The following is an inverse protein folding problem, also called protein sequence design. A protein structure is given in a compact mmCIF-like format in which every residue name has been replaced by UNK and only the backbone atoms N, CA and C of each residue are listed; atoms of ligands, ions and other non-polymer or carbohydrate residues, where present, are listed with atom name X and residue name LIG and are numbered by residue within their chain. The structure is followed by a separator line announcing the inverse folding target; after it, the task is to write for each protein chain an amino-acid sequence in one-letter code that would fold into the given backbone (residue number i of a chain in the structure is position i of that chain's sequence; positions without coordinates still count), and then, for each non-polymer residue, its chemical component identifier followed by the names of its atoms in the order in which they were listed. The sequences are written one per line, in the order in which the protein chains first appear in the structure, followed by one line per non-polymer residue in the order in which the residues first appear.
data_IF_553364079806
#
_entry.id   IF_553364079806
#
_cell.length_a   1.000
_cell.length_b   1.000
_cell.length_c   1.000
_cell.angle_alpha   90.00
_cell.angle_beta   90.00
_cell.angle_gamma   90.00
#
_symmetry.space_group_name_H-M   'P 1'
#
loop_
_entity.id
_entity.type
_entity.pdbx_description
1 polymer ?
#
# COMPACT_ATOMS: atom_id res chain seq x y z
N UNK A 1 -37.77 21.57 -39.89
CA UNK A 1 -37.35 19.99 -39.51
C UNK A 1 -36.07 19.82 -38.72
N UNK A 2 -36.51 19.41 -36.99
CA UNK A 2 -35.66 19.49 -35.86
C UNK A 2 -35.26 17.94 -35.53
N UNK A 3 -35.73 17.02 -36.00
CA UNK A 3 -35.70 15.55 -35.94
C UNK A 3 -34.36 14.98 -36.39
N UNK A 4 -33.77 16.02 -37.03
CA UNK A 4 -32.14 14.77 -37.54
C UNK A 4 -31.06 15.48 -36.76
N UNK A 5 -31.29 16.65 -35.59
CA UNK A 5 -30.20 17.41 -35.03
C UNK A 5 -30.53 16.61 -33.60
N UNK A 6 -31.38 16.23 -33.05
CA UNK A 6 -31.76 15.44 -31.76
C UNK A 6 -31.57 14.05 -32.04
N UNK A 7 -31.43 13.06 -33.33
CA UNK A 7 -30.44 11.80 -33.50
C UNK A 7 -29.55 11.63 -33.45
N UNK A 8 -28.72 12.82 -33.96
CA UNK A 8 -27.03 13.26 -34.14
C UNK A 8 -26.41 13.37 -32.62
N UNK A 9 -27.12 14.23 -31.44
CA UNK A 9 -26.79 14.57 -30.19
C UNK A 9 -26.75 13.00 -29.61
N UNK A 10 -27.87 12.27 -29.65
CA UNK A 10 -28.00 10.82 -29.31
C UNK A 10 -27.00 10.06 -29.36
N UNK A 11 -26.44 9.83 -30.74
CA UNK A 11 -25.50 9.36 -31.21
C UNK A 11 -24.17 9.32 -30.63
N UNK A 12 -24.21 10.75 -30.88
CA UNK A 12 -22.64 11.34 -30.05
C UNK A 12 -22.92 10.97 -28.33
N UNK A 13 -23.59 11.32 -27.55
CA UNK A 13 -23.56 11.00 -26.08
C UNK A 13 -23.90 9.52 -25.99
N UNK A 14 -24.02 7.97 -26.70
CA UNK A 14 -23.82 7.04 -26.68
C UNK A 14 -22.13 6.72 -26.87
N UNK A 15 -21.97 7.30 -28.24
CA UNK A 15 -20.59 7.09 -28.36
C UNK A 15 -19.57 7.54 -27.26
N UNK A 16 -19.86 8.70 -26.43
CA UNK A 16 -18.75 9.02 -25.18
C UNK A 16 -18.83 8.36 -24.32
N UNK A 17 -20.35 7.48 -23.81
CA UNK A 17 -20.59 6.69 -22.73
C UNK A 17 -19.46 5.71 -23.00
N UNK A 18 -19.55 4.83 -24.21
CA UNK A 18 -18.40 3.78 -24.56
C UNK A 18 -16.64 4.11 -24.44
N UNK A 19 -16.25 5.13 -23.93
CA UNK A 19 -15.21 5.29 -23.76
C UNK A 19 -14.74 5.34 -22.32
N UNK A 20 -15.95 5.55 -21.07
CA UNK A 20 -15.69 5.60 -19.93
C UNK A 20 -15.33 4.27 -19.36
N UNK A 21 -15.80 3.41 -19.57
CA UNK A 21 -15.59 2.24 -18.91
C UNK A 21 -14.09 1.81 -19.48
N UNK A 22 -13.26 1.78 -18.30
CA UNK A 22 -12.14 1.73 -17.67
C UNK A 22 -12.68 0.54 -16.46
N UNK A 23 -12.96 -0.33 -17.47
CA UNK A 23 -12.47 -1.88 -16.56
C UNK A 23 -11.29 -1.95 -15.71
N UNK A 24 -11.35 -1.63 -14.28
CA UNK A 24 -10.67 -2.11 -13.60
C UNK A 24 -8.50 -1.98 -14.04
N UNK A 25 -8.13 -1.01 -13.97
CA UNK A 25 -6.72 -1.01 -13.27
C UNK A 25 -6.15 -2.40 -12.90
N UNK A 26 -5.46 -2.93 -13.89
CA UNK A 26 -4.98 -4.44 -13.01
C UNK A 26 -3.97 -4.14 -11.93
N UNK A 27 -4.17 -4.41 -10.25
CA UNK A 27 -2.96 -4.32 -9.66
C UNK A 27 -1.64 -4.48 -10.34
N UNK A 28 -0.70 -3.55 -10.55
CA UNK A 28 0.67 -3.70 -11.07
C UNK A 28 0.88 -4.36 -10.05
N UNK A 29 1.18 -6.01 -10.10
CA UNK A 29 2.29 -6.64 -8.92
C UNK A 29 3.59 -5.97 -9.20
N UNK A 30 3.89 -5.14 -8.16
CA UNK A 30 5.30 -4.13 -8.12
C UNK A 30 6.19 -4.94 -6.98
N UNK A 31 6.98 -5.30 -7.08
CA UNK A 31 7.80 -5.59 -6.06
C UNK A 31 8.54 -4.31 -5.46
N UNK A 32 7.87 -4.15 -3.93
CA UNK A 32 8.59 -3.25 -3.36
C UNK A 32 9.36 -3.88 -2.14
N UNK A 33 10.46 -2.89 -1.95
CA UNK A 33 11.43 -3.29 -1.10
C UNK A 33 10.30 -3.38 0.65
N UNK A 34 9.97 -3.70 1.55
CA UNK A 34 9.27 -3.74 2.28
C UNK A 34 9.56 -3.02 3.17
N UNK A 35 10.92 -2.79 3.80
CA UNK A 35 11.92 -1.99 4.93
C UNK A 35 13.46 -1.96 4.36
N UNK A 36 14.16 -1.03 4.87
CA UNK A 36 15.49 -1.47 4.90
C UNK A 36 16.19 -0.51 5.75
N UNK A 37 17.20 -1.96 6.53
CA UNK A 37 18.36 -1.46 7.36
C UNK A 37 19.13 -1.98 6.77
N UNK A 38 20.48 -1.80 7.85
CA UNK A 38 21.94 -1.58 7.54
C UNK A 38 21.98 -3.41 8.66
N UNK A 39 21.09 -3.63 8.97
CA UNK A 39 21.38 -5.36 10.36
C UNK A 39 19.82 -6.32 9.11
N UNK A 40 20.04 -7.63 10.19
CA UNK A 40 18.48 -8.39 9.26
C UNK A 40 17.19 -7.73 9.98
N UNK A 41 15.67 -8.27 8.98
CA UNK A 41 14.82 -8.03 9.29
C UNK A 41 14.27 -9.46 9.11
N UNK A 42 13.09 -10.03 10.33
CA UNK A 42 12.36 -10.85 10.32
C UNK A 42 10.56 -10.40 10.20
N UNK A 43 10.31 -10.84 9.10
CA UNK A 43 8.46 -10.68 8.98
C UNK A 43 8.17 -11.87 9.85
N UNK A 44 7.51 -11.66 10.69
CA UNK A 44 7.35 -12.72 11.46
C UNK A 44 5.44 -13.65 11.19
N UNK A 45 4.85 -12.09 11.12
CA UNK A 45 3.38 -12.32 11.43
C UNK A 45 2.70 -11.53 10.59
N UNK A 46 1.61 -11.51 9.58
CA UNK A 46 1.15 -11.01 9.11
C UNK A 46 -0.67 -11.04 8.95
N UNK A 47 -1.30 -10.29 9.46
CA UNK A 47 -2.69 -10.25 9.40
C UNK A 47 -3.43 -9.37 8.94
N UNK A 48 -4.36 -9.89 7.89
CA UNK A 48 -5.49 -9.06 7.13
C UNK A 48 -6.30 -8.99 8.59
N UNK A 49 -7.05 -7.49 8.04
CA UNK A 49 -8.15 -6.95 8.90
C UNK A 49 -9.42 -6.72 8.06
N UNK A 50 -10.42 -6.63 8.63
CA UNK A 50 -12.09 -6.62 8.02
C UNK A 50 -11.92 -5.18 6.85
N UNK A 51 -11.19 -4.07 7.10
CA UNK A 51 -11.01 -2.60 6.50
C UNK A 51 -10.10 -3.19 5.26
N UNK A 52 -9.45 -4.66 4.63
CA UNK A 52 -8.95 -4.56 3.90
C UNK A 52 -7.48 -4.13 4.32
N UNK A 53 -7.12 -3.33 5.03
CA UNK A 53 -5.77 -3.22 5.66
C UNK A 53 -5.19 -4.35 6.06
N UNK A 54 -4.00 -4.57 5.97
CA UNK A 54 -2.61 -5.36 6.92
C UNK A 54 -1.91 -5.25 7.94
N UNK A 55 -1.76 -5.87 8.96
CA UNK A 55 -0.70 -5.66 9.99
C UNK A 55 0.29 -6.72 10.04
N UNK A 56 1.54 -6.30 10.03
CA UNK A 56 2.78 -7.00 9.51
C UNK A 56 3.01 -6.51 11.34
N UNK A 57 4.24 -7.99 11.34
CA UNK A 57 4.80 -7.68 12.90
C UNK A 57 6.32 -8.29 12.72
N UNK A 58 7.32 -8.29 13.65
CA UNK A 58 8.36 -9.13 13.18
C UNK A 58 9.24 -8.45 14.00
N UNK A 59 10.96 -8.99 13.64
CA UNK A 59 11.62 -8.56 14.49
C UNK A 59 12.66 -7.67 13.63
N UNK A 60 13.55 -7.03 13.54
CA UNK A 60 14.68 -5.93 13.11
C UNK A 60 15.98 -6.36 13.89
N UNK A 61 17.31 -6.45 13.63
CA UNK A 61 18.65 -6.19 14.49
C UNK A 61 18.97 -5.05 13.73
N UNK A 62 18.82 -3.32 14.34
CA UNK A 62 19.68 -2.43 13.84
C UNK A 62 19.05 -1.53 14.54
N UNK A 63 19.96 -0.20 14.92
CA UNK A 63 19.41 0.82 15.71
C UNK A 63 18.25 1.73 14.48
N UNK A 64 17.96 1.51 13.44
CA UNK A 64 16.75 1.60 12.74
C UNK A 64 16.12 0.71 11.82
N UNK A 65 14.73 0.78 11.47
CA UNK A 65 14.14 0.29 10.47
C UNK A 65 13.58 1.25 9.66
N UNK A 66 13.30 0.94 8.46
CA UNK A 66 12.73 2.22 7.30
C UNK A 66 11.93 1.63 6.64
N UNK A 67 11.00 2.07 6.27
CA UNK A 67 9.72 2.03 5.49
C UNK A 67 9.36 3.03 4.76
N UNK A 68 9.96 2.79 3.09
CA UNK A 68 9.57 4.32 2.58
C UNK A 68 10.43 5.57 3.32
N UNK A 69 9.80 6.44 3.42
CA UNK A 69 10.06 7.53 4.47
C UNK A 69 9.71 7.73 6.07
N UNK A 70 9.61 6.92 6.40
CA UNK A 70 8.85 6.71 7.62
C UNK A 70 10.17 5.83 8.32
N UNK A 71 10.79 6.44 9.26
CA UNK A 71 11.97 5.63 10.01
C UNK A 71 11.34 5.09 11.86
N UNK A 72 11.55 4.31 12.37
CA UNK A 72 11.60 3.86 13.42
C UNK A 72 13.08 3.74 13.98
N UNK A 73 12.95 3.37 15.71
CA UNK A 73 13.97 3.56 16.04
C UNK A 73 14.39 2.25 16.77
N UNK A 74 15.50 1.34 16.37
CA UNK A 74 15.38 -0.17 17.57
C UNK A 74 16.00 0.68 19.02
N UNK A 75 15.73 -0.44 19.66
CA UNK A 75 16.47 -0.07 21.04
C UNK A 75 18.10 0.35 21.41
N UNK A 76 18.32 1.16 21.95
CA UNK A 76 19.68 1.55 22.10
C UNK A 76 20.39 0.38 23.37
N UNK A 77 21.50 -0.30 22.94
CA UNK A 77 22.28 -0.56 23.97
C UNK A 77 22.46 -2.01 23.83
N UNK A 78 22.52 -2.52 22.74
CA UNK A 78 23.08 -3.65 22.26
C UNK A 78 22.72 -4.35 21.11
N UNK A 79 23.40 -5.42 20.58
CA UNK A 79 23.01 -6.68 19.54
C UNK A 79 21.22 -7.26 19.91
N UNK A 80 20.59 -6.30 20.09
CA UNK A 80 19.04 -6.71 20.19
C UNK A 80 18.14 -6.68 19.23
N UNK A 81 17.52 -7.99 19.06
CA UNK A 81 16.00 -8.26 18.63
C UNK A 81 15.35 -6.79 18.72
N UNK A 82 15.33 -5.95 18.07
CA UNK A 82 13.52 -5.40 18.17
C UNK A 82 12.61 -5.78 17.64
N UNK A 83 11.38 -5.53 18.09
CA UNK A 83 10.15 -5.68 17.35
C UNK A 83 9.50 -4.85 16.70
N UNK A 84 8.73 -4.74 15.31
CA UNK A 84 7.97 -3.87 14.83
C UNK A 84 6.52 -4.14 14.97
N UNK A 85 5.65 -3.09 14.69
CA UNK A 85 4.19 -3.22 13.98
C UNK A 85 4.30 -2.69 13.00
N UNK A 86 4.04 -3.07 11.75
CA UNK A 86 3.43 -1.77 11.33
C UNK A 86 2.13 -2.29 10.60
N UNK A 87 1.14 -1.36 10.04
CA UNK A 87 -0.33 -1.03 9.69
C UNK A 87 0.29 -0.64 8.18
N UNK A 88 -1.00 -1.06 6.84
CA UNK A 88 -0.47 -1.11 5.53
C UNK A 88 -2.01 -0.91 5.01
N UNK A 89 -2.46 0.17 4.58
CA UNK A 89 -3.37 0.44 3.86
C UNK A 89 -3.45 -0.95 2.80
N UNK A 90 -5.21 -0.65 2.12
CA UNK A 90 -5.34 -1.96 1.03
C UNK A 90 -4.77 -2.04 -0.05
N UNK A 91 -4.00 -0.51 -0.45
CA UNK A 91 -3.38 -0.40 -1.29
C UNK A 91 -1.84 -0.62 -1.32
N UNK A 92 -1.15 -1.19 -0.07
CA UNK A 92 0.00 -1.39 0.19
C UNK A 92 0.87 -0.57 0.38
N UNK A 93 -0.03 0.74 0.99
CA UNK A 93 0.83 2.56 1.40
C UNK A 93 0.99 2.00 3.14
N UNK A 94 2.16 2.38 3.53
CA UNK A 94 2.32 2.29 5.05
C UNK A 94 0.95 3.81 5.51
N UNK A 95 0.67 2.68 6.39
CA UNK A 95 -0.25 3.64 7.57
C UNK A 95 0.15 4.44 8.64
N UNK A 96 1.15 3.51 9.09
CA UNK A 96 2.17 3.72 10.47
C UNK A 96 2.51 2.40 10.73
N UNK A 97 3.85 2.86 11.37
CA UNK A 97 5.33 1.52 11.88
C UNK A 97 5.37 2.08 13.14
N UNK A 98 5.49 1.10 14.44
CA UNK A 98 6.02 1.40 15.57
C UNK A 98 6.52 0.43 16.21
N UNK A 99 8.10 1.01 16.91
CA UNK A 99 9.08 -0.08 17.30
C UNK A 99 8.45 -0.72 18.67
N UNK A 100 8.24 -1.75 19.17
CA UNK A 100 8.11 -2.34 20.46
C UNK A 100 9.22 -2.63 21.43
N UNK A 101 9.34 -1.70 22.29
CA UNK A 101 10.54 -2.10 23.80
C UNK A 101 10.20 -2.62 24.55
#
# INVERSE_FOLDING_TARGET
MPMKSKITLLTVLMLLAVFSLKAQVPPSFRWSDFASTTGTVNADKIVPLPDGSVIVAGSFYAESLTFGATTIKGFWGGEGNSAFVARYNKDGSLMWAKSVY
#
